data_IF_805251344895
#
_entry.id   IF_805251344895
#
_cell.length_a   1.000
_cell.length_b   1.000
_cell.length_c   1.000
_cell.angle_alpha   90.00
_cell.angle_beta   90.00
_cell.angle_gamma   90.00
#
_symmetry.space_group_name_H-M   'P 1'
#
loop_
_entity.id
_entity.type
_entity.pdbx_description
1 polymer ?
#
# COMPACT_ATOMS: atom_id res chain seq x y z
N UNK A 1 -22.57 1.46 12.48
CA UNK A 1 -21.00 2.20 11.95
C UNK A 1 -21.99 2.88 10.94
N UNK A 2 -23.40 3.08 10.86
CA UNK A 2 -23.92 4.49 9.51
C UNK A 2 -24.39 5.53 10.13
N UNK A 3 -25.03 5.63 11.63
CA UNK A 3 -25.30 6.55 12.89
C UNK A 3 -23.79 7.43 13.07
N UNK A 4 -22.93 6.91 13.21
CA UNK A 4 -21.55 7.75 13.46
C UNK A 4 -20.87 8.76 12.14
N UNK A 5 -20.95 7.83 10.92
CA UNK A 5 -21.16 8.13 9.74
C UNK A 5 -21.78 9.59 9.35
N UNK A 6 -22.92 9.01 9.41
CA UNK A 6 -24.49 9.89 9.62
C UNK A 6 -24.27 11.06 10.04
N UNK A 7 -23.94 10.87 11.41
CA UNK A 7 -23.85 12.36 12.30
C UNK A 7 -22.63 13.57 12.20
N UNK A 8 -20.93 12.73 12.13
CA UNK A 8 -20.10 12.80 11.08
C UNK A 8 -20.30 13.97 9.84
N UNK A 9 -20.51 13.65 9.24
CA UNK A 9 -21.15 14.15 7.91
C UNK A 9 -22.61 15.38 8.40
N UNK A 10 -23.35 15.19 9.37
CA UNK A 10 -24.33 16.08 9.44
C UNK A 10 -23.35 17.07 10.19
N UNK A 11 -22.82 16.82 11.33
CA UNK A 11 -22.05 17.91 11.70
C UNK A 11 -21.08 18.71 10.75
N UNK A 12 -20.29 17.82 10.14
CA UNK A 12 -19.55 18.62 8.70
C UNK A 12 -20.59 19.86 8.15
N UNK A 13 -21.42 19.17 7.34
CA UNK A 13 -22.44 20.42 6.50
C UNK A 13 -23.01 21.13 7.82
N UNK A 14 -23.39 20.88 8.56
CA UNK A 14 -23.69 21.79 9.65
C UNK A 14 -23.07 23.51 9.88
N UNK A 15 -22.07 22.87 10.53
CA UNK A 15 -20.43 23.89 10.17
C UNK A 15 -20.24 24.38 8.86
N UNK A 16 -20.10 23.77 7.86
CA UNK A 16 -20.54 24.24 6.87
C UNK A 16 -21.65 25.64 6.29
N UNK A 17 -22.56 24.86 6.13
CA UNK A 17 -23.89 26.05 6.08
C UNK A 17 -23.83 27.28 6.84
N UNK A 18 -23.06 26.91 8.09
CA UNK A 18 -23.27 27.88 9.52
C UNK A 18 -21.93 29.05 8.93
N UNK A 19 -20.88 28.30 8.70
CA UNK A 19 -19.48 29.19 7.73
C UNK A 19 -19.72 29.65 6.59
N UNK A 20 -20.71 29.18 5.64
CA UNK A 20 -21.39 30.39 4.22
C UNK A 20 -22.15 31.27 4.83
N UNK A 21 -23.35 30.72 5.78
CA UNK A 21 -24.28 31.63 6.25
C UNK A 21 -23.43 33.08 6.54
N UNK A 22 -22.55 32.94 7.63
CA UNK A 22 -21.79 34.28 8.65
C UNK A 22 -21.01 34.66 7.09
N UNK A 23 -20.34 34.17 6.03
CA UNK A 23 -19.12 35.07 5.49
C UNK A 23 -19.98 35.19 3.94
N UNK A 24 -21.10 35.18 3.85
CA UNK A 24 -21.24 35.61 2.59
C UNK A 24 -21.89 36.70 2.34
N UNK A 25 -22.50 37.21 3.24
CA UNK A 25 -22.93 38.96 3.31
C UNK A 25 -21.53 39.80 2.74
N UNK A 26 -20.44 39.18 2.80
CA UNK A 26 -19.54 40.43 2.63
C UNK A 26 -18.63 40.52 1.57
N UNK A 27 -18.92 40.52 0.41
CA UNK A 27 -18.22 40.74 -1.24
C UNK A 27 -17.11 41.91 -0.71
N UNK A 28 -15.89 41.04 -0.91
CA UNK A 28 -14.92 41.98 -1.24
C UNK A 28 -14.06 41.58 -1.70
N UNK A 29 -13.83 43.15 -2.27
CA UNK A 29 -13.09 43.31 -3.69
C UNK A 29 -12.00 42.42 -4.00
N UNK A 30 -11.50 41.61 -5.28
CA UNK A 30 -10.23 41.11 -5.11
C UNK A 30 -10.03 41.64 -6.19
N UNK A 31 -8.68 42.61 -6.40
CA UNK A 31 -8.14 43.06 -7.90
C UNK A 31 -7.18 41.93 -8.38
N UNK A 32 -7.94 41.24 -9.18
CA UNK A 32 -7.04 40.77 -9.72
C UNK A 32 -5.93 40.40 -10.70
N UNK A 33 -5.89 41.54 -11.20
CA UNK A 33 -4.85 42.14 -11.40
C UNK A 33 -4.80 44.06 -11.82
N UNK A 34 -3.80 44.80 -11.64
CA UNK A 34 -3.85 45.99 -11.92
C UNK A 34 -3.78 46.55 -13.87
N UNK A 35 -4.78 45.90 -14.29
CA UNK A 35 -4.81 46.40 -15.73
C UNK A 35 -5.09 48.21 -15.59
N UNK A 36 -4.53 48.96 -16.57
CA UNK A 36 -5.57 50.37 -16.52
C UNK A 36 -6.50 49.69 -17.90
N UNK A 37 -7.43 50.27 -17.42
CA UNK A 37 -8.80 50.24 -17.91
C UNK A 37 -10.11 49.76 -17.43
N UNK A 38 -9.58 48.57 -16.86
CA UNK A 38 -11.08 47.76 -16.64
C UNK A 38 -10.83 47.01 -15.43
N UNK A 39 -10.90 47.41 -13.81
CA UNK A 39 -10.51 46.95 -12.47
C UNK A 39 -11.51 45.55 -12.50
N UNK A 40 -11.50 44.45 -13.58
CA UNK A 40 -12.43 43.13 -13.18
C UNK A 40 -12.58 42.92 -11.30
N UNK A 41 -13.39 43.89 -10.70
CA UNK A 41 -13.86 43.25 -9.37
C UNK A 41 -15.03 42.06 -9.31
N UNK A 42 -14.17 41.02 -9.88
CA UNK A 42 -14.91 39.86 -8.96
C UNK A 42 -14.79 39.63 -7.73
N UNK A 43 -16.22 40.32 -7.35
CA UNK A 43 -16.24 40.00 -5.87
C UNK A 43 -16.41 38.66 -5.34
N UNK A 44 -15.61 38.01 -5.16
CA UNK A 44 -15.38 36.37 -4.43
C UNK A 44 -16.01 36.80 -3.23
N UNK A 45 -16.97 35.80 -2.38
CA UNK A 45 -17.15 35.82 -0.81
C UNK A 45 -15.92 35.02 -0.52
N UNK A 46 -15.70 35.69 0.63
CA UNK A 46 -14.59 34.78 1.46
C UNK A 46 -15.04 33.26 1.93
N UNK A 47 -16.13 32.94 1.92
CA UNK A 47 -16.67 32.06 1.98
C UNK A 47 -16.21 30.62 1.02
N UNK A 48 -16.19 31.43 -0.19
CA UNK A 48 -15.71 30.67 -1.31
C UNK A 48 -13.91 30.17 -1.26
N UNK A 49 -13.63 31.01 -0.78
CA UNK A 49 -11.98 30.46 -0.88
C UNK A 49 -11.48 30.19 0.25
N UNK A 50 -12.04 30.37 1.35
CA UNK A 50 -11.98 29.44 2.50
C UNK A 50 -12.50 27.96 2.43
N UNK A 51 -13.74 27.92 1.53
CA UNK A 51 -14.08 26.28 1.53
C UNK A 51 -13.11 25.35 0.70
N UNK A 52 -12.51 26.25 -0.44
CA UNK A 52 -11.70 25.86 -1.56
C UNK A 52 -10.59 25.60 -0.84
N UNK A 53 -9.71 26.32 0.10
CA UNK A 53 -8.73 25.81 1.22
C UNK A 53 -8.94 25.00 2.15
N UNK A 54 -9.92 24.58 3.03
CA UNK A 54 -10.67 23.86 3.43
C UNK A 54 -10.91 21.80 2.69
N UNK A 55 -11.38 22.46 1.60
CA UNK A 55 -11.48 20.91 0.45
C UNK A 55 -9.97 20.15 0.42
N UNK A 56 -9.19 21.31 -0.09
CA UNK A 56 -7.39 21.48 0.09
C UNK A 56 -6.83 20.70 0.58
N UNK A 57 -6.81 20.82 2.07
CA UNK A 57 -6.76 19.91 3.15
C UNK A 57 -7.24 18.98 3.34
N UNK A 58 -8.51 19.06 3.53
CA UNK A 58 -9.32 17.85 4.13
C UNK A 58 -9.56 16.93 3.28
N UNK A 59 -9.64 17.09 1.84
CA UNK A 59 -9.73 15.86 0.43
C UNK A 59 -8.18 14.96 0.91
N UNK A 60 -7.13 15.12 0.92
CA UNK A 60 -6.03 14.31 1.05
C UNK A 60 -5.95 13.40 2.48
N UNK A 61 -6.27 14.31 3.69
CA UNK A 61 -6.63 13.67 4.74
C UNK A 61 -7.52 12.57 4.77
N UNK A 62 -9.03 12.55 4.73
CA UNK A 62 -9.84 12.37 4.07
C UNK A 62 -9.79 11.00 3.43
N UNK A 63 -9.08 10.76 2.07
CA UNK A 63 -8.27 10.03 0.92
C UNK A 63 -7.61 8.85 1.82
N UNK A 64 -6.47 9.29 2.34
CA UNK A 64 -5.60 8.87 3.51
C UNK A 64 -6.66 8.21 4.93
N UNK A 65 -7.41 8.25 4.95
CA UNK A 65 -7.91 7.93 6.30
C UNK A 65 -9.00 6.72 5.18
N UNK A 66 -9.52 6.82 4.37
CA UNK A 66 -10.46 5.85 3.70
C UNK A 66 -9.72 4.49 2.90
N UNK A 67 -8.19 4.85 2.37
CA UNK A 67 -7.33 4.09 1.85
C UNK A 67 -6.79 3.45 2.84
N UNK A 68 -6.35 3.44 4.26
CA UNK A 68 -6.24 2.69 5.57
C UNK A 68 -7.21 1.89 5.64
N UNK A 69 -8.71 2.06 5.57
CA UNK A 69 -9.33 1.13 5.78
C UNK A 69 -9.69 0.13 4.43
N UNK A 70 -9.12 0.88 3.30
CA UNK A 70 -9.83 -0.29 2.09
C UNK A 70 -8.40 -1.14 2.05
N UNK A 71 -6.69 -0.81 2.57
CA UNK A 71 -5.95 -1.95 2.72
C UNK A 71 -6.07 -2.99 3.65
N UNK A 72 -6.38 -2.47 4.88
CA UNK A 72 -7.10 -3.46 5.71
C UNK A 72 -7.35 -4.35 5.77
N UNK A 73 -8.91 -4.08 5.00
CA UNK A 73 -10.23 -5.04 4.57
C UNK A 73 -9.42 -5.88 3.17
N UNK A 74 -8.79 -5.23 2.23
CA UNK A 74 -8.03 -5.99 1.33
C UNK A 74 -6.93 -6.99 2.23
N UNK A 75 -5.77 -7.03 3.21
CA UNK A 75 -5.43 -7.93 3.88
C UNK A 75 -5.85 -8.87 4.58
N UNK A 76 -7.09 -8.89 4.93
CA UNK A 76 -7.75 -9.94 5.91
C UNK A 76 -8.64 -10.36 5.15
N UNK A 77 -9.05 -9.84 3.63
CA UNK A 77 -10.04 -10.99 3.00
C UNK A 77 -8.56 -11.73 2.25
N UNK A 78 -7.39 -11.54 1.54
CA UNK A 78 -5.82 -12.45 1.55
C UNK A 78 -5.69 -13.11 2.23
N UNK A 79 -5.31 -13.05 3.67
CA UNK A 79 -5.06 -13.85 4.88
C UNK A 79 -5.96 -14.59 5.24
N UNK A 80 -7.72 -14.26 5.08
CA UNK A 80 -8.93 -15.74 4.63
C UNK A 80 -8.52 -16.73 3.67
N UNK A 81 -8.54 -16.26 2.85
CA UNK A 81 -8.60 -16.94 1.41
C UNK A 81 -7.23 -17.79 1.80
N UNK A 82 -5.77 -17.42 1.76
CA UNK A 82 -4.79 -18.08 1.99
C UNK A 82 -5.22 -19.60 2.99
N UNK A 83 -5.39 -19.05 4.05
CA UNK A 83 -5.85 -20.10 5.24
C UNK A 83 -6.60 -20.65 4.86
N UNK A 84 -7.85 -20.69 4.36
CA UNK A 84 -8.89 -21.52 3.75
C UNK A 84 -8.25 -22.12 2.78
N UNK A 85 -7.31 -21.94 1.74
CA UNK A 85 -6.34 -22.69 0.61
C UNK A 85 -5.69 -23.18 1.08
N UNK A 86 -4.97 -22.89 2.33
CA UNK A 86 -3.78 -23.96 3.15
C UNK A 86 -4.68 -25.10 3.51
N UNK A 87 -6.16 -24.70 4.20
CA UNK A 87 -6.46 -25.85 5.24
C UNK A 87 -6.93 -27.02 4.04
N UNK A 88 -7.18 -26.54 2.71
CA UNK A 88 -7.97 -27.67 1.95
C UNK A 88 -6.74 -28.37 0.98
N UNK A 89 -5.56 -27.97 1.02
CA UNK A 89 -4.63 -28.20 0.39
C UNK A 89 -3.84 -29.61 1.66
N UNK A 90 -4.06 -29.11 2.90
CA UNK A 90 -3.66 -29.75 3.75
C UNK A 90 -4.82 -30.98 4.16
N UNK A 91 -6.31 -30.52 3.61
CA UNK A 91 -7.21 -31.86 3.68
C UNK A 91 -7.35 -32.40 1.67
N UNK A 92 -6.18 -32.50 1.23
CA UNK A 92 -5.95 -33.68 0.03
C UNK A 92 -5.34 -34.67 0.51
N UNK A 93 -5.79 -35.93 0.40
CA UNK A 93 -4.84 -37.09 0.63
C UNK A 93 -3.67 -37.08 0.12
N UNK A 94 -2.40 -37.44 0.77
CA UNK A 94 -1.57 -37.52 0.06
C UNK A 94 -1.52 -38.73 -1.22
N UNK A 95 -1.59 -38.27 -2.69
CA UNK A 95 -1.73 -39.03 -3.68
C UNK A 95 -0.16 -40.27 -3.34
N UNK A 96 -0.46 -41.47 -3.50
CA UNK A 96 0.70 -42.35 -3.35
C UNK A 96 1.50 -42.14 -3.86
N UNK A 97 2.83 -42.00 -3.86
CA UNK A 97 4.00 -42.33 -4.95
C UNK A 97 3.39 -43.27 -6.13
N UNK A 98 3.78 -43.01 -7.16
CA UNK A 98 3.25 -44.04 -8.33
C UNK A 98 4.94 -44.89 -8.67
N UNK A 99 3.96 -45.97 -8.36
CA UNK A 99 5.53 -47.36 -8.35
C UNK A 99 5.44 -47.36 -10.14
N UNK A 100 6.67 -46.03 -10.57
CA UNK A 100 7.16 -46.48 -11.43
C UNK A 100 7.90 -47.46 -11.54
N UNK A 101 7.27 -48.49 -12.62
CA UNK A 101 7.79 -49.82 -12.79
C UNK A 101 9.11 -49.78 -13.25
N UNK A 102 10.10 -50.55 -12.50
CA UNK A 102 11.39 -50.75 -12.96
C UNK A 102 12.02 -50.21 -13.63
N UNK A 103 12.63 -49.06 -13.98
CA UNK A 103 14.12 -49.30 -15.53
C UNK A 103 14.86 -50.39 -14.40
N UNK A 104 15.19 -51.35 -14.92
CA UNK A 104 16.66 -52.01 -14.67
C UNK A 104 17.62 -51.12 -15.03
N UNK A 105 18.85 -50.72 -14.34
CA UNK A 105 19.85 -50.05 -13.71
C UNK A 105 20.96 -50.78 -14.98
N UNK A 106 21.35 -50.82 -16.41
CA UNK A 106 22.51 -51.58 -16.47
C UNK A 106 23.79 -51.56 -16.14
N UNK A 107 24.01 -52.11 -15.43
CA UNK A 107 25.49 -52.09 -14.38
C UNK A 107 26.62 -51.37 -14.97
N UNK A 108 26.84 -50.23 -14.33
CA UNK A 108 28.04 -49.69 -14.21
C UNK A 108 29.66 -50.21 -13.67
N UNK A 109 30.26 -50.84 -14.80
CA UNK A 109 31.75 -51.29 -14.27
C UNK A 109 32.16 -51.25 -13.52
N UNK A 110 32.99 -51.68 -12.23
CA UNK A 110 32.99 -50.87 -10.66
C UNK A 110 34.63 -50.15 -10.94
N UNK A 111 34.56 -49.17 -10.87
CA UNK A 111 35.87 -47.99 -10.64
C UNK A 111 36.37 -47.95 -9.59
N UNK A 112 37.85 -47.93 -9.27
CA UNK A 112 38.76 -48.01 -8.68
C UNK A 112 38.70 -47.10 -7.73
N UNK A 113 38.05 -47.46 -5.99
CA UNK A 113 38.31 -46.79 -5.08
C UNK A 113 39.49 -45.79 -5.08
N UNK A 114 39.77 -44.69 -5.49
CA UNK A 114 40.69 -43.95 -4.96
C UNK A 114 40.68 -43.40 -3.56
N UNK A 115 41.21 -43.92 -2.73
CA UNK A 115 41.34 -43.54 -1.61
C UNK A 115 41.77 -41.77 -1.44
N UNK A 116 41.36 -41.33 -0.09
CA UNK A 116 41.92 -40.05 0.60
C UNK A 116 42.53 -38.77 -0.14
N UNK A 117 41.60 -37.84 0.27
CA UNK A 117 42.31 -36.71 0.47
C UNK A 117 41.02 -35.54 1.20
N UNK A 118 41.17 -36.01 2.67
CA UNK A 118 40.33 -35.20 3.36
C UNK A 118 41.05 -33.65 3.43
N UNK A 119 39.91 -32.03 3.21
CA UNK A 119 40.83 -30.95 3.41
C UNK A 119 40.44 -31.22 5.08
N UNK A 120 41.60 -30.69 5.28
CA UNK A 120 41.71 -30.08 7.20
C UNK A 120 40.96 -28.74 6.99
N UNK A 121 40.36 -28.63 8.14
CA UNK A 121 40.01 -27.40 8.39
C UNK A 121 41.22 -26.74 8.96
N UNK A 122 41.96 -25.60 8.63
CA UNK A 122 42.77 -24.67 9.63
C UNK A 122 43.79 -24.01 9.04
N UNK A 123 43.70 -23.12 8.06
CA UNK A 123 45.31 -22.58 8.06
C UNK A 123 44.54 -20.60 7.63
N UNK A 124 45.48 -20.05 8.25
CA UNK A 124 44.38 -18.65 7.88
C UNK A 124 45.36 -18.09 6.59
N UNK A 125 44.53 -17.41 5.83
CA UNK A 125 44.80 -16.78 4.52
C UNK A 125 45.94 -15.98 4.29
N UNK A 126 47.28 -15.87 4.02
CA UNK A 126 48.00 -14.25 3.88
C UNK A 126 47.31 -12.94 3.15
N UNK A 127 47.46 -11.97 3.36
CA UNK A 127 47.01 -11.20 2.92
C UNK A 127 47.79 -10.57 1.96
N UNK A 128 49.11 -10.56 1.12
CA UNK A 128 49.98 -10.44 0.48
C UNK A 128 49.77 -10.09 -0.93
N UNK A 129 48.54 -10.35 -1.35
CA UNK A 129 48.28 -10.16 -3.37
C UNK A 129 47.38 -9.74 -3.26
N UNK A 130 46.58 -9.15 -2.76
CA UNK A 130 45.77 -7.78 -2.87
C UNK A 130 46.71 -6.17 -2.91
N UNK A 131 47.53 -6.12 -3.90
CA UNK A 131 48.18 -4.57 -4.46
C UNK A 131 49.46 -5.28 -5.23
N UNK A 132 48.54 -5.70 -6.55
CA UNK A 132 49.74 -5.51 -7.88
C UNK A 132 48.77 -4.99 -9.12
#
# INVERSE_FOLDING_TARGET
MQALRLIGWVAVTAVFVMFMSINYTRPVPVRFWPMPGDTLLVEWPVAVIALVFFLLGFVPTWLMHRAVGWRLKRRITLLETTARNHAMAAATPPIPPATVPGDSTPAHPPYPRADDHQPVAGAPVPKDDILK
#
